data_IF_501599703234
#
_entry.id   IF_501599703234
#
_cell.length_a   1.000
_cell.length_b   1.000
_cell.length_c   1.000
_cell.angle_alpha   90.00
_cell.angle_beta   90.00
_cell.angle_gamma   90.00
#
_symmetry.space_group_name_H-M   'P 1'
#
loop_
_entity.id
_entity.type
_entity.pdbx_description
1 polymer ?
#
# COMPACT_ATOMS: atom_id res chain seq x y z
N UNK A 1 -15.36 -15.27 19.46
CA UNK A 1 -14.30 -15.56 18.14
C UNK A 1 -13.08 -14.78 18.16
N UNK A 2 -12.07 -15.00 17.93
CA UNK A 2 -11.08 -14.36 17.90
C UNK A 2 -10.95 -13.38 16.38
N UNK A 3 -10.79 -12.17 16.32
CA UNK A 3 -11.24 -11.44 15.35
C UNK A 3 -9.54 -11.49 14.96
N UNK A 4 -9.14 -11.71 13.98
CA UNK A 4 -7.32 -12.43 13.91
C UNK A 4 -6.78 -11.67 12.49
N UNK A 5 -6.16 -10.69 12.78
CA UNK A 5 -5.20 -10.30 12.02
C UNK A 5 -4.58 -11.05 10.51
N UNK A 6 -4.84 -10.67 9.04
CA UNK A 6 -3.92 -11.87 8.22
C UNK A 6 -2.83 -12.02 8.62
N UNK A 7 -1.83 -11.46 9.16
CA UNK A 7 -0.54 -11.37 9.59
C UNK A 7 -0.51 -11.18 11.56
N UNK A 8 -0.61 -12.19 12.48
CA UNK A 8 -0.65 -11.68 14.04
C UNK A 8 0.30 -10.76 14.28
N UNK A 9 1.82 -11.64 13.92
CA UNK A 9 2.92 -10.66 14.40
C UNK A 9 3.81 -10.17 13.30
N UNK A 10 4.59 -9.45 13.98
CA UNK A 10 5.98 -8.86 12.58
C UNK A 10 6.16 -10.02 11.66
N UNK A 11 6.56 -11.09 12.77
CA UNK A 11 7.45 -12.06 12.27
C UNK A 11 6.69 -12.92 11.25
N UNK A 12 5.31 -12.99 11.29
CA UNK A 12 4.57 -13.97 10.39
C UNK A 12 4.41 -13.23 9.28
N UNK A 13 4.63 -11.85 8.97
CA UNK A 13 4.23 -10.79 8.11
C UNK A 13 5.68 -11.37 7.10
N UNK A 14 6.62 -11.21 8.13
CA UNK A 14 8.15 -11.12 7.48
C UNK A 14 8.55 -12.65 6.46
N UNK A 15 7.69 -13.63 7.15
CA UNK A 15 7.72 -14.86 6.69
C UNK A 15 7.09 -15.31 5.63
N UNK A 16 5.69 -14.67 5.39
CA UNK A 16 5.03 -14.49 4.51
C UNK A 16 5.30 -14.22 3.36
N UNK A 17 6.34 -13.07 3.88
CA UNK A 17 6.19 -11.79 2.68
C UNK A 17 7.91 -11.21 2.87
N UNK A 18 9.18 -12.10 2.89
CA UNK A 18 10.40 -11.91 2.60
C UNK A 18 11.29 -10.71 1.57
N UNK A 19 10.25 -9.88 1.05
CA UNK A 19 10.83 -8.90 0.25
C UNK A 19 10.36 -7.80 1.31
N UNK A 20 10.23 -7.58 2.15
CA UNK A 20 9.78 -6.56 3.51
C UNK A 20 11.15 -6.25 4.17
N UNK A 21 12.00 -7.45 3.59
CA UNK A 21 13.52 -7.27 4.45
C UNK A 21 13.94 -6.90 3.57
N UNK A 22 13.89 -5.79 2.41
CA UNK A 22 14.97 -4.91 1.40
C UNK A 22 14.13 -3.74 1.63
N UNK A 23 12.86 -3.18 2.10
CA UNK A 23 12.49 -2.17 2.33
C UNK A 23 12.48 -1.64 3.17
N UNK A 24 12.76 -2.26 4.16
CA UNK A 24 12.95 -1.71 5.71
C UNK A 24 14.35 -2.14 6.28
N UNK A 25 14.59 -1.82 7.14
CA UNK A 25 15.84 -2.03 8.11
C UNK A 25 15.52 -2.48 9.12
N UNK A 26 14.31 -2.49 9.94
CA UNK A 26 13.72 -3.00 11.27
C UNK A 26 13.63 -4.75 11.27
N UNK A 27 14.15 -4.82 11.89
CA UNK A 27 13.85 -6.68 11.91
C UNK A 27 12.90 -7.06 12.80
N UNK A 28 12.28 -8.17 12.14
CA UNK A 28 10.83 -8.93 12.75
C UNK A 28 10.87 -9.08 14.19
N UNK A 29 9.97 -8.98 15.18
CA UNK A 29 9.58 -9.22 16.53
C UNK A 29 8.51 -9.92 16.68
N UNK A 30 8.63 -10.97 17.43
CA UNK A 30 7.66 -11.14 18.24
C UNK A 30 6.29 -10.47 18.55
N UNK A 31 6.20 -9.07 18.00
CA UNK A 31 5.13 -8.15 18.63
C UNK A 31 3.92 -8.49 17.51
N UNK A 32 2.52 -8.22 18.36
CA UNK A 32 1.29 -8.33 17.53
C UNK A 32 1.51 -7.37 16.68
N UNK A 33 1.33 -7.09 15.07
CA UNK A 33 1.33 -6.59 13.56
C UNK A 33 0.74 -4.98 14.14
N UNK A 34 -0.10 -4.54 14.76
CA UNK A 34 -0.48 -3.13 15.31
C UNK A 34 0.74 -2.39 16.14
N UNK A 35 0.88 -3.10 17.27
CA UNK A 35 1.20 -2.75 18.22
C UNK A 35 3.32 -2.54 17.72
N UNK A 36 3.98 -3.36 16.88
CA UNK A 36 5.03 -3.10 16.08
C UNK A 36 5.20 -1.72 15.10
N UNK A 37 3.75 -1.92 14.41
CA UNK A 37 3.78 -0.72 13.43
C UNK A 37 3.90 0.51 14.23
N UNK A 38 3.01 0.78 15.27
CA UNK A 38 2.94 1.62 16.02
C UNK A 38 4.61 2.25 17.21
N UNK A 39 5.04 0.93 17.12
CA UNK A 39 6.65 0.91 17.63
C UNK A 39 7.41 1.93 16.53
N UNK A 40 7.61 1.16 15.36
CA UNK A 40 7.99 1.70 13.81
C UNK A 40 7.95 3.27 13.31
N UNK A 41 6.72 3.59 14.27
CA UNK A 41 6.06 5.13 14.26
C UNK A 41 6.67 5.67 15.31
N UNK A 42 6.95 5.35 16.27
CA UNK A 42 7.79 6.21 17.69
C UNK A 42 9.14 5.50 17.62
N UNK A 43 9.83 4.97 16.55
CA UNK A 43 10.82 4.90 16.32
C UNK A 43 12.16 5.59 15.62
N UNK A 44 12.92 5.33 15.02
CA UNK A 44 13.96 6.45 14.71
C UNK A 44 14.07 6.24 12.79
N UNK A 45 12.87 5.38 12.64
CA UNK A 45 12.70 5.90 10.85
C UNK A 45 11.11 5.20 10.89
N UNK A 46 10.35 6.56 11.23
CA UNK A 46 8.95 6.23 11.36
C UNK A 46 7.94 5.95 10.01
N UNK A 47 8.90 6.50 8.77
CA UNK A 47 8.41 6.24 7.22
C UNK A 47 8.70 4.20 7.48
N UNK A 48 9.12 3.78 7.91
CA UNK A 48 8.91 2.59 7.63
C UNK A 48 7.56 1.75 8.52
N UNK A 49 6.84 2.50 9.22
CA UNK A 49 5.27 2.14 9.32
C UNK A 49 4.60 2.42 8.32
N UNK A 50 4.77 2.92 7.67
CA UNK A 50 4.03 3.40 5.93
C UNK A 50 4.49 1.97 5.32
N UNK A 51 5.82 1.71 5.22
CA UNK A 51 6.20 0.28 4.42
C UNK A 51 5.55 -0.91 4.88
N UNK A 52 5.16 -0.80 6.71
CA UNK A 52 4.86 -1.96 6.92
C UNK A 52 3.40 -2.45 7.24
N UNK A 53 2.58 -1.14 6.91
CA UNK A 53 0.88 -1.05 6.40
C UNK A 53 0.80 -1.37 5.52
N UNK A 54 2.14 -1.21 4.14
CA UNK A 54 1.66 -1.40 2.44
C UNK A 54 1.54 -2.89 2.41
N UNK A 55 2.54 -3.41 3.32
CA UNK A 55 2.66 -5.12 3.36
C UNK A 55 1.73 -5.94 4.20
N UNK A 56 1.22 -4.98 4.88
CA UNK A 56 0.14 -5.77 6.06
C UNK A 56 -1.16 -6.18 5.79
N UNK A 57 -1.78 -4.84 4.77
CA UNK A 57 -2.83 -4.69 4.15
C UNK A 57 -3.55 -5.70 2.83
N UNK A 58 -4.17 -6.43 2.94
CA UNK A 58 -4.25 -6.95 1.63
C UNK A 58 -4.50 -6.35 0.59
N UNK A 59 -3.91 -6.48 -0.72
CA UNK A 59 -3.35 -5.48 -1.75
C UNK A 59 -4.55 -4.46 -2.57
N UNK A 60 -6.11 -4.79 -2.15
CA UNK A 60 -7.17 -4.17 -2.95
C UNK A 60 -6.74 -2.55 -1.67
N UNK A 61 -6.84 -3.02 -0.69
CA UNK A 61 -6.81 -1.93 0.59
C UNK A 61 -5.85 -1.46 0.55
N UNK A 62 -4.91 -1.96 0.32
CA UNK A 62 -3.02 -1.04 0.92
C UNK A 62 -3.44 -0.13 -0.57
N UNK A 63 -3.75 -0.28 -1.83
CA UNK A 63 -4.01 0.27 -2.72
C UNK A 63 -4.91 1.52 -2.51
N UNK A 64 -6.37 1.27 -1.81
CA UNK A 64 -7.40 2.16 -1.29
C UNK A 64 -6.98 2.84 0.07
N UNK A 65 -5.95 2.44 0.73
CA UNK A 65 -5.07 3.00 1.74
C UNK A 65 -4.43 4.37 1.12
N UNK A 66 -3.76 3.78 0.16
CA UNK A 66 -2.71 4.84 -0.66
C UNK A 66 -3.57 5.97 -1.54
N UNK A 67 -4.17 5.42 -2.20
CA UNK A 67 -5.27 6.58 -2.56
C UNK A 67 -6.22 7.60 -1.56
N UNK A 68 -6.62 6.95 -0.50
CA UNK A 68 -7.20 8.06 0.27
C UNK A 68 -6.00 8.72 0.98
N UNK A 69 -4.65 8.49 1.33
CA UNK A 69 -3.36 9.14 1.73
C UNK A 69 -3.24 10.29 0.64
N UNK A 70 -2.97 10.08 -0.72
CA UNK A 70 -2.48 11.00 -1.43
C UNK A 70 -3.65 11.73 -1.83
N UNK A 71 -4.93 11.52 -1.61
CA UNK A 71 -6.56 12.46 -1.73
C UNK A 71 -6.30 13.75 -0.67
N UNK A 72 -5.53 13.23 0.50
CA UNK A 72 -5.35 14.57 1.49
C UNK A 72 -4.28 15.49 1.31
N UNK A 73 -3.14 14.75 0.07
CA UNK A 73 -2.60 15.80 -0.04
C UNK A 73 -2.61 16.33 -1.59
N UNK A 74 -3.78 16.48 -2.11
CA UNK A 74 -4.42 16.40 -3.67
C UNK A 74 -3.73 18.06 -4.11
N UNK A 75 -3.72 18.80 -2.71
CA UNK A 75 -3.26 20.05 -3.22
C UNK A 75 -1.59 20.56 -3.60
N UNK A 76 -0.97 19.42 -3.19
CA UNK A 76 0.57 19.59 -3.80
C UNK A 76 0.58 18.17 -4.76
N UNK A 77 -0.93 17.64 -5.32
CA UNK A 77 -0.31 16.74 -6.86
C UNK A 77 -0.78 17.74 -7.47
N UNK A 78 0.06 17.38 -9.31
CA UNK A 78 -0.29 17.78 -10.14
C UNK A 78 -2.01 17.20 -10.79
N UNK A 79 -1.97 18.26 -11.98
CA UNK A 79 -3.74 17.42 -12.78
C UNK A 79 -3.18 15.85 -12.91
N UNK A 80 -2.30 15.32 -13.54
CA UNK A 80 -2.03 14.09 -13.86
C UNK A 80 -1.97 13.20 -12.79
N UNK A 81 -1.49 13.47 -11.69
CA UNK A 81 -1.51 12.88 -10.63
C UNK A 81 -2.65 12.58 -9.96
N UNK A 82 -3.71 13.53 -9.95
CA UNK A 82 -5.18 13.52 -9.59
C UNK A 82 -5.94 12.87 -10.71
N UNK A 83 -5.67 12.80 -12.41
CA UNK A 83 -6.48 11.80 -13.13
C UNK A 83 -6.17 10.42 -13.13
N UNK A 84 -4.80 10.03 -12.35
CA UNK A 84 -4.89 8.99 -12.17
C UNK A 84 -5.09 8.29 -10.29
N UNK A 85 -5.19 9.63 -10.04
CA UNK A 85 -6.28 9.11 -8.38
C UNK A 85 -7.18 8.45 -8.67
N UNK A 86 -7.96 9.16 -10.03
CA UNK A 86 -9.72 8.75 -10.42
C UNK A 86 -9.36 7.71 -10.82
N UNK A 87 -8.65 7.09 -11.55
CA UNK A 87 -8.41 5.54 -12.64
C UNK A 87 -8.11 4.63 -11.32
N UNK A 88 -7.23 4.78 -9.96
CA UNK A 88 -7.09 3.88 -8.76
C UNK A 88 -8.21 4.05 -8.22
N UNK A 89 -9.02 5.23 -8.24
CA UNK A 89 -10.37 4.66 -7.06
C UNK A 89 -11.46 3.88 -7.58
N UNK A 90 -11.44 4.13 -8.71
CA UNK A 90 -12.69 3.27 -10.04
C UNK A 90 -12.27 2.18 -9.97
N UNK A 91 -11.21 1.74 -10.42
CA UNK A 91 -10.19 0.16 -9.84
C UNK A 91 -10.79 0.06 -8.46
N UNK A 92 -10.06 0.71 -7.33
CA UNK A 92 -10.57 -0.04 -6.33
C UNK A 92 -12.17 -0.63 -6.02
N UNK A 93 -13.28 0.08 -6.92
CA UNK A 93 -14.54 -0.55 -6.67
C UNK A 93 -14.92 -1.47 -7.72
N UNK A 94 -13.85 -1.47 -9.01
CA UNK A 94 -14.08 -3.12 -10.13
C UNK A 94 -13.23 -3.90 -10.40
N UNK A 95 -12.18 -3.91 -9.36
CA UNK A 95 -10.87 -4.27 -10.24
C UNK A 95 -10.65 -5.70 -10.48
N UNK A 96 -11.70 -6.08 -11.04
CA UNK A 96 -12.16 -7.04 -12.12
C UNK A 96 -12.10 -6.81 -13.50
N UNK A 97 -12.89 -5.37 -13.28
CA UNK A 97 -13.48 -4.77 -15.10
C UNK A 97 -12.52 -4.90 -15.87
N UNK A 98 -12.67 -5.48 -17.02
CA UNK A 98 -11.67 -5.39 -18.46
C UNK A 98 -11.28 -3.48 -18.55
N UNK A 99 -12.55 -2.95 -17.47
CA UNK A 99 -12.47 -1.60 -18.51
C UNK A 99 -11.24 -0.43 -17.77
N UNK A 100 -10.32 -1.31 -16.45
CA UNK A 100 -9.62 -0.52 -16.08
C UNK A 100 -8.16 -0.43 -16.80
N UNK A 101 -7.93 -1.86 -17.46
CA UNK A 101 -6.87 -2.64 -17.87
C UNK A 101 -5.80 -1.91 -18.52
N UNK A 102 -6.67 -1.14 -19.56
CA UNK A 102 -5.41 -0.88 -20.48
C UNK A 102 -4.88 0.51 -19.72
N UNK A 103 -5.84 1.46 -19.05
CA UNK A 103 -5.16 2.99 -18.52
C UNK A 103 -4.20 2.17 -17.65
N UNK A 104 -4.16 1.46 -16.73
CA UNK A 104 -3.45 0.63 -15.77
C UNK A 104 -2.50 0.25 -16.58
N UNK A 105 -2.41 -1.05 -17.88
CA UNK A 105 -1.56 -1.45 -18.36
C UNK A 105 -0.49 -0.01 -18.57
N UNK A 106 -0.64 0.48 -19.52
CA UNK A 106 0.54 1.66 -19.91
C UNK A 106 0.61 2.96 -19.24
N UNK A 107 0.21 2.62 -17.72
CA UNK A 107 1.08 3.16 -16.40
C UNK A 107 1.89 2.51 -15.99
N UNK A 108 1.67 1.09 -15.86
CA UNK A 108 2.73 0.15 -15.78
C UNK A 108 3.93 -0.43 -16.62
N UNK A 109 3.65 0.07 -17.85
CA UNK A 109 4.94 0.00 -18.94
C UNK A 109 5.99 1.04 -18.81
N UNK A 110 5.73 2.27 -18.08
CA UNK A 110 6.75 3.42 -17.82
C UNK A 110 7.34 3.12 -16.37
N UNK A 111 8.83 3.36 -16.12
CA UNK A 111 8.97 3.73 -14.77
C UNK A 111 7.96 4.47 -13.95
N UNK A 112 7.61 4.57 -12.77
CA UNK A 112 6.55 5.30 -12.18
C UNK A 112 7.40 6.79 -11.85
N UNK A 113 7.36 8.10 -12.02
CA UNK A 113 8.15 9.46 -11.93
C UNK A 113 6.91 9.88 -10.46
N UNK A 114 5.74 9.79 -10.66
CA UNK A 114 5.02 10.52 -9.92
C UNK A 114 4.32 9.54 -8.38
N UNK A 115 3.42 10.19 -7.62
CA UNK A 115 3.10 9.63 -6.76
C UNK A 115 1.88 8.77 -6.72
N UNK A 116 1.22 9.22 -7.78
CA UNK A 116 -0.08 8.56 -8.07
C UNK A 116 0.00 7.28 -9.11
N UNK A 117 1.45 7.57 -9.73
CA UNK A 117 1.95 6.69 -10.62
C UNK A 117 2.49 5.38 -10.10
N UNK A 118 2.94 5.64 -8.88
CA UNK A 118 3.77 4.01 -7.95
C UNK A 118 2.01 3.43 -7.44
N UNK A 119 0.94 4.18 -7.08
CA UNK A 119 -0.21 3.56 -7.07
C UNK A 119 -1.13 2.67 -8.06
N UNK A 120 -0.54 3.61 -9.30
CA UNK A 120 -1.33 2.87 -10.57
C UNK A 120 -0.86 1.74 -11.05
N UNK A 121 0.48 1.43 -10.92
CA UNK A 121 1.49 0.37 -10.66
C UNK A 121 0.92 -0.47 -9.93
N UNK A 122 1.08 -0.34 -8.50
CA UNK A 122 0.45 -1.04 -7.72
C UNK A 122 -1.01 -1.89 -7.95
N UNK A 123 -1.73 -1.10 -8.54
CA UNK A 123 -3.02 -1.48 -8.87
C UNK A 123 -2.61 -2.36 -10.01
N UNK A 124 -2.24 -2.03 -11.00
CA UNK A 124 -1.81 -2.57 -12.55
C UNK A 124 -1.15 -3.86 -12.43
N UNK A 125 -0.88 -4.73 -11.01
CA UNK A 125 -0.29 -5.94 -10.82
C UNK A 125 -0.82 -6.99 -11.49
N UNK A 126 -2.61 -6.86 -12.10
CA UNK A 126 -3.11 -8.09 -12.52
C UNK A 126 -2.99 -7.91 -13.98
N UNK A 127 -1.72 -7.48 -14.66
CA UNK A 127 -1.56 -7.91 -15.74
C UNK A 127 -2.66 -8.96 -16.72
N UNK A 128 -2.62 -9.22 -17.93
CA UNK A 128 -3.43 -9.85 -18.35
C UNK A 128 -2.87 -11.99 -17.93
N UNK A 129 -3.76 -13.01 -17.17
CA UNK A 129 -3.71 -14.27 -16.92
C UNK A 129 -2.68 -15.03 -17.76
N UNK A 130 -2.15 -13.89 -18.86
CA UNK A 130 -1.42 -15.09 -19.84
C UNK A 130 -0.22 -15.68 -18.89
N UNK A 131 0.47 -16.83 -19.46
CA UNK A 131 1.72 -17.34 -19.11
C UNK A 131 2.76 -16.70 -20.11
N UNK A 132 3.06 -15.83 -20.81
CA UNK A 132 3.70 -14.97 -21.37
C UNK A 132 4.01 -13.39 -20.39
N UNK A 133 2.99 -12.67 -19.48
CA UNK A 133 3.08 -12.07 -19.07
C UNK A 133 3.94 -12.14 -17.12
N UNK A 134 4.08 -13.46 -17.01
CA UNK A 134 4.45 -13.94 -15.75
C UNK A 134 6.04 -13.88 -15.72
N UNK A 135 6.59 -13.79 -16.33
CA UNK A 135 8.31 -13.29 -15.87
C UNK A 135 8.00 -11.65 -15.85
N UNK A 136 7.29 -10.61 -16.32
CA UNK A 136 7.35 -9.96 -16.66
C UNK A 136 6.53 -9.06 -15.31
N UNK A 137 5.73 -9.60 -14.85
CA UNK A 137 5.29 -9.03 -13.09
C UNK A 137 6.11 -9.98 -12.39
N UNK A 138 6.67 -10.79 -12.55
CA UNK A 138 8.09 -11.53 -11.40
C UNK A 138 9.04 -10.53 -11.28
N UNK A 139 9.38 -9.33 -12.51
CA UNK A 139 10.00 -8.40 -12.45
C UNK A 139 10.05 -7.05 -11.85
N UNK A 140 8.30 -6.91 -11.75
CA UNK A 140 7.66 -5.90 -10.84
C UNK A 140 8.09 -5.85 -9.05
N UNK A 141 8.43 -4.62 -8.66
CA UNK A 141 8.47 -4.60 -7.39
C UNK A 141 6.81 -4.77 -6.58
N UNK A 142 6.94 -5.94 -5.34
CA UNK A 142 5.85 -6.09 -4.94
C UNK A 142 4.84 -4.85 -4.85
N UNK A 143 3.81 -5.07 -4.78
CA UNK A 143 2.26 -4.37 -5.00
C UNK A 143 2.49 -3.20 -3.87
N UNK A 144 2.89 -4.13 -2.47
CA UNK A 144 3.25 -3.26 -1.30
C UNK A 144 4.07 -2.45 -1.60
N UNK A 145 5.83 -2.76 -2.35
CA UNK A 145 6.40 -1.83 -2.19
C UNK A 145 6.31 -0.37 -3.21
N UNK A 146 5.44 -0.45 -4.18
CA UNK A 146 4.81 0.22 -4.82
C UNK A 146 4.01 1.09 -4.61
N UNK A 147 2.66 0.51 -3.75
CA UNK A 147 2.37 1.48 -2.38
C UNK A 147 2.69 2.22 -1.31
N UNK A 148 4.01 1.56 -0.53
CA UNK A 148 4.65 2.52 0.16
C UNK A 148 5.79 3.43 -0.94
N UNK A 149 6.03 3.06 -1.86
CA UNK A 149 6.63 4.10 -2.72
C UNK A 149 5.75 5.22 -2.94
N UNK A 150 4.75 5.44 -3.28
CA UNK A 150 3.68 6.01 -3.76
C UNK A 150 3.14 7.18 -2.42
N UNK A 151 3.17 6.18 -1.44
CA UNK A 151 2.45 7.52 -0.30
C UNK A 151 3.96 7.87 0.41
N UNK A 152 5.35 7.38 0.62
CA UNK A 152 6.24 7.97 0.71
C UNK A 152 6.26 9.18 -0.29
N UNK A 153 6.53 9.01 -1.84
CA UNK A 153 6.50 9.98 -2.63
C UNK A 153 5.57 11.03 -2.27
N UNK A 154 4.47 10.88 -2.06
CA UNK A 154 3.39 11.98 -1.93
C UNK A 154 3.84 12.54 -0.61
N UNK A 155 4.11 12.12 0.96
CA UNK A 155 4.72 12.77 2.10
C UNK A 155 6.08 13.41 2.08
N UNK A 156 7.00 13.42 0.71
CA UNK A 156 8.08 14.51 0.81
C UNK A 156 7.75 15.51 0.19
N UNK A 157 6.34 15.80 -0.20
CA UNK A 157 6.02 16.59 -0.67
C UNK A 157 5.56 17.61 0.55
N UNK A 158 4.94 17.16 2.10
CA UNK A 158 4.53 18.14 2.86
C UNK A 158 5.88 18.59 3.03
N UNK A 159 5.42 19.81 3.91
CA UNK A 159 6.14 20.51 4.58
C UNK A 159 6.94 19.68 5.61
N UNK A 160 7.96 19.95 6.38
CA UNK A 160 8.91 19.65 7.21
C UNK A 160 8.32 19.44 8.52
N UNK A 161 7.59 20.94 9.15
CA UNK A 161 7.06 20.78 9.98
C UNK A 161 5.40 19.85 10.49
N UNK A 162 4.96 19.66 9.30
CA UNK A 162 3.63 18.44 8.82
C UNK A 162 3.81 17.28 8.75
N UNK A 163 5.22 16.87 8.35
CA UNK A 163 5.39 15.74 7.67
C UNK A 163 5.54 14.61 8.63
N UNK A 164 5.82 14.75 10.06
CA UNK A 164 5.16 13.44 11.05
C UNK A 164 3.91 13.45 11.69
N UNK A 165 3.23 14.57 11.49
CA UNK A 165 1.59 14.48 11.72
C UNK A 165 0.91 14.19 11.08
N UNK A 166 1.18 14.16 9.55
CA UNK A 166 0.81 13.78 8.27
C UNK A 166 1.07 12.06 8.33
N UNK A 167 2.14 12.10 8.58
CA UNK A 167 2.80 10.51 8.21
C UNK A 167 1.91 9.56 9.51
N UNK A 168 1.86 10.08 10.82
CA UNK A 168 1.16 9.23 11.52
C UNK A 168 -0.37 9.53 11.71
N UNK A 169 -0.75 10.25 10.58
CA UNK A 169 -2.28 10.42 10.03
C UNK A 169 -2.51 8.94 9.28
N UNK A 170 -1.70 9.10 8.60
CA UNK A 170 -1.49 7.56 7.29
C UNK A 170 -1.44 6.13 8.28
N UNK A 171 -0.67 6.63 8.93
CA UNK A 171 0.14 5.21 9.92
C UNK A 171 -1.61 4.55 10.12
N UNK A 172 -2.09 5.35 11.23
CA UNK A 172 -3.57 5.41 12.26
C UNK A 172 -4.51 4.95 10.65
N UNK A 173 -4.57 5.50 9.84
CA UNK A 173 -6.02 4.96 9.17
C UNK A 173 -5.61 3.53 8.64
N UNK A 174 -4.01 3.44 8.11
CA UNK A 174 -3.78 2.04 7.29
C UNK A 174 -4.23 0.81 8.87
N UNK A 175 -3.72 1.18 10.02
CA UNK A 175 -4.35 0.40 10.89
C UNK A 175 -5.71 -0.07 11.12
N UNK A 176 -6.39 1.49 11.24
CA UNK A 176 -8.11 0.99 11.01
C UNK A 176 -8.40 0.46 9.77
N UNK A 177 -8.18 0.28 8.62
CA UNK A 177 -8.56 -0.45 7.51
C UNK A 177 -7.88 -1.95 7.67
N UNK A 178 -6.84 -2.70 8.01
CA UNK A 178 -6.02 -3.51 8.79
C UNK A 178 -7.23 -4.55 10.02
N UNK A 179 -7.76 -3.57 11.02
CA UNK A 179 -8.68 -4.03 11.79
C UNK A 179 -9.98 -4.37 11.38
N UNK A 180 -10.23 -3.39 10.49
CA UNK A 180 -11.82 -3.40 9.46
C UNK A 180 -11.37 -4.72 8.17
N UNK A 181 -10.19 -4.96 7.83
CA UNK A 181 -10.33 -6.28 7.12
C UNK A 181 -10.69 -7.23 7.79
N UNK A 182 -9.49 -7.92 8.78
CA UNK A 182 -9.97 -8.54 9.75
C UNK A 182 -11.53 -9.11 9.83
N UNK A 183 -12.22 -8.32 10.71
CA UNK A 183 -13.40 -8.01 11.17
C UNK A 183 -14.63 -8.54 9.85
N UNK A 184 -14.16 -8.02 8.61
CA UNK A 184 -14.78 -8.86 7.38
C UNK A 184 -14.49 -10.07 7.04
N UNK A 185 -13.53 -10.33 6.85
CA UNK A 185 -12.94 -11.88 6.75
C UNK A 185 -13.45 -12.68 7.77
N UNK A 186 -13.94 -12.38 9.27
CA UNK A 186 -14.30 -13.11 10.29
C UNK A 186 -15.56 -13.45 10.14
N UNK A 187 -16.44 -12.41 9.71
CA UNK A 187 -17.62 -12.80 9.29
C UNK A 187 -18.07 -13.53 7.99
N UNK A 188 -17.32 -13.51 6.84
CA UNK A 188 -17.39 -13.74 5.87
C UNK A 188 -17.46 -15.92 6.26
N UNK A 189 -16.57 -16.36 7.09
CA UNK A 189 -15.98 -17.32 7.21
C UNK A 189 -16.89 -18.28 8.99
N UNK A 190 -18.07 -17.31 8.85
CA UNK A 190 -19.22 -17.53 10.12
C UNK A 190 -20.83 -18.43 9.26
#
# INVERSE_FOLDING_TARGET
MANELRFKTARDLFMACPAVSRDMVALPTKQPSIEYCRALLAGRVPEEAITFCAYLLPERAAVWWAHECLSHLTVLLDSRDQELLAVVRDWVSQPESPHHRPDMSEAAAMPPTTPAAWIALAAGRHGNGSAIEAPALSALPPAARAVSAGVLAGLARVALEDRFSVLSAFVEMGIQLAETEALRQSADTS
#
